data_IF_622365504469
#
_entry.id   IF_622365504469
#
_cell.length_a   1.000
_cell.length_b   1.000
_cell.length_c   1.000
_cell.angle_alpha   90.00
_cell.angle_beta   90.00
_cell.angle_gamma   90.00
#
_symmetry.space_group_name_H-M   'P 1'
#
loop_
_entity.id
_entity.type
_entity.pdbx_description
1 polymer ?
#
# COMPACT_ATOMS: atom_id res chain seq x y z
N UNK A 1 -15.07 16.20 -8.16
CA UNK A 1 -13.59 14.93 -9.36
C UNK A 1 -13.36 14.20 -7.65
N UNK A 2 -13.33 12.69 -8.43
CA UNK A 2 -13.23 11.60 -7.29
C UNK A 2 -11.40 12.16 -7.16
N UNK A 3 -11.23 11.63 -5.67
CA UNK A 3 -9.43 11.22 -5.53
C UNK A 3 -9.53 9.40 -6.23
N UNK A 4 -8.33 9.45 -5.90
CA UNK A 4 -7.60 8.14 -6.45
C UNK A 4 -6.96 7.18 -5.31
N UNK A 5 -6.94 5.48 -5.60
CA UNK A 5 -6.25 4.89 -4.27
C UNK A 5 -5.09 4.62 -5.03
N UNK A 6 -3.96 5.19 -4.10
CA UNK A 6 -2.82 5.31 -4.33
C UNK A 6 -1.94 3.81 -4.20
N UNK A 7 -1.59 2.99 -4.92
CA UNK A 7 -0.91 1.80 -4.12
C UNK A 7 0.56 2.64 -3.75
N UNK A 8 0.96 2.42 -2.43
CA UNK A 8 2.09 2.58 -1.91
C UNK A 8 3.06 1.79 -1.76
N UNK A 9 4.01 1.36 -2.38
CA UNK A 9 5.13 0.88 -2.21
C UNK A 9 6.10 1.19 -0.90
N UNK A 10 6.28 -0.21 0.06
CA UNK A 10 7.17 -0.09 1.24
C UNK A 10 8.53 -0.52 1.19
N UNK A 11 8.87 -0.33 2.06
CA UNK A 11 10.59 -1.28 1.98
C UNK A 11 10.39 -2.38 2.02
N UNK A 12 11.56 -3.32 1.89
CA UNK A 12 11.58 -4.78 1.79
C UNK A 12 12.17 -5.35 2.99
N UNK A 13 12.16 -4.54 3.73
CA UNK A 13 13.48 -4.36 5.45
C UNK A 13 12.86 -5.01 6.58
N UNK A 14 11.46 -4.57 6.22
CA UNK A 14 10.17 -4.53 7.56
C UNK A 14 11.01 -3.66 9.05
N UNK A 15 11.33 -2.57 8.29
CA UNK A 15 12.19 -1.69 9.46
C UNK A 15 13.49 -2.86 10.46
N UNK A 16 13.68 -3.39 9.54
CA UNK A 16 15.28 -4.06 10.26
C UNK A 16 16.68 -3.65 10.16
N UNK A 17 16.39 -3.14 9.43
CA UNK A 17 17.73 -1.90 8.60
C UNK A 17 17.03 -0.54 8.53
N UNK A 18 18.22 0.43 8.98
CA UNK A 18 17.72 2.19 9.27
C UNK A 18 18.20 2.40 7.92
N UNK A 19 17.54 2.07 6.55
CA UNK A 19 18.62 2.73 5.29
C UNK A 19 17.38 3.43 5.11
N UNK A 20 18.49 4.73 4.16
CA UNK A 20 17.37 6.54 3.79
C UNK A 20 16.71 5.66 3.06
N UNK A 21 14.98 5.95 2.91
CA UNK A 21 13.84 6.19 1.76
C UNK A 21 14.51 6.06 0.34
N UNK A 22 15.08 7.18 0.14
CA UNK A 22 15.43 7.41 -1.43
C UNK A 22 16.82 6.56 -1.42
N UNK A 23 16.92 5.65 -1.06
CA UNK A 23 18.22 4.38 -1.49
C UNK A 23 16.66 3.39 -2.24
N UNK A 24 15.53 2.98 -1.52
CA UNK A 24 15.18 2.36 -2.20
C UNK A 24 13.87 2.53 -3.03
N UNK A 25 13.21 4.17 -2.75
CA UNK A 25 11.83 4.21 -3.40
C UNK A 25 12.16 5.41 -3.91
N UNK A 26 11.72 5.83 -5.05
CA UNK A 26 11.80 7.17 -5.90
C UNK A 26 11.43 8.45 -5.26
N UNK A 27 12.32 9.74 -5.20
CA UNK A 27 11.85 10.88 -4.72
C UNK A 27 10.29 10.93 -4.91
N UNK A 28 9.91 11.15 -5.87
CA UNK A 28 8.44 11.06 -6.49
C UNK A 28 7.59 10.66 -5.43
N UNK A 29 7.51 8.99 -5.35
CA UNK A 29 7.27 8.40 -4.32
C UNK A 29 7.14 8.96 -2.77
N UNK A 30 8.02 9.47 -2.47
CA UNK A 30 8.42 9.91 -1.19
C UNK A 30 7.30 10.97 -0.68
N UNK A 31 7.44 11.82 -1.82
CA UNK A 31 6.62 13.11 -1.93
C UNK A 31 5.23 13.04 -2.00
N UNK A 32 4.81 11.82 -2.90
CA UNK A 32 3.67 11.60 -3.07
C UNK A 32 2.90 11.18 -1.72
N UNK A 33 3.88 10.37 -1.17
CA UNK A 33 3.39 9.70 0.14
C UNK A 33 2.91 10.64 1.44
N UNK A 34 4.33 11.80 1.21
CA UNK A 34 4.17 12.83 2.21
C UNK A 34 2.75 13.50 2.19
N UNK A 35 2.24 14.12 0.91
CA UNK A 35 0.89 14.43 0.60
C UNK A 35 -0.17 13.58 0.73
N UNK A 36 -0.41 12.97 1.52
CA UNK A 36 -1.48 11.72 1.68
C UNK A 36 -1.90 12.22 3.04
N UNK A 37 -2.96 12.42 3.28
CA UNK A 37 -3.56 12.11 4.67
C UNK A 37 -4.26 11.37 4.98
N UNK A 38 -5.10 10.24 4.01
CA UNK A 38 -6.37 9.37 4.27
C UNK A 38 -5.53 7.88 3.89
N UNK A 39 -5.31 7.32 4.73
CA UNK A 39 -4.58 5.54 4.52
C UNK A 39 -5.24 4.58 4.82
N UNK A 40 -5.35 3.26 3.74
CA UNK A 40 -5.83 1.98 4.22
C UNK A 40 -4.40 0.90 4.14
N UNK A 41 -4.28 0.55 5.31
CA UNK A 41 -3.07 -0.03 5.56
C UNK A 41 -3.49 -1.68 6.42
N UNK A 42 -2.34 -2.53 5.80
CA UNK A 42 -2.48 -3.81 6.34
C UNK A 42 -2.35 -4.00 7.85
N UNK A 43 -1.31 -3.27 7.97
CA UNK A 43 -1.12 -2.65 9.78
C UNK A 43 -1.07 -1.50 9.94
N UNK A 44 -1.27 -0.89 10.99
CA UNK A 44 -1.40 0.63 10.95
C UNK A 44 -0.15 1.06 11.76
N UNK A 45 0.36 0.17 12.97
CA UNK A 45 1.99 0.67 13.28
C UNK A 45 2.79 0.55 12.02
N UNK A 46 2.72 -0.79 11.18
CA UNK A 46 3.75 -0.28 10.03
C UNK A 46 3.66 1.00 9.58
N UNK A 47 2.48 1.02 8.80
CA UNK A 47 1.97 2.37 7.96
C UNK A 47 2.76 3.91 9.14
N UNK A 48 2.41 3.99 10.28
CA UNK A 48 2.82 4.67 10.95
C UNK A 48 4.30 5.07 11.09
N UNK A 49 5.20 3.99 11.08
CA UNK A 49 6.36 3.27 10.77
C UNK A 49 7.12 4.07 9.67
N UNK A 50 6.30 3.81 8.52
CA UNK A 50 7.05 4.37 7.13
C UNK A 50 6.92 5.92 7.13
N UNK A 51 5.37 6.21 7.35
CA UNK A 51 4.90 7.91 7.48
C UNK A 51 6.15 8.63 8.28
N UNK A 52 6.56 7.71 9.35
CA UNK A 52 7.86 8.28 10.58
C UNK A 52 8.60 8.69 9.63
N UNK A 53 9.05 7.74 8.82
CA UNK A 53 10.79 7.65 8.07
C UNK A 53 10.22 8.87 6.68
N UNK A 54 9.14 8.73 6.33
CA UNK A 54 8.49 9.77 5.08
C UNK A 54 8.86 11.23 5.68
N UNK A 55 8.19 11.20 7.05
CA UNK A 55 8.53 13.02 7.73
C UNK A 55 10.16 13.14 7.93
N UNK A 56 10.83 12.18 7.95
CA UNK A 56 12.39 12.33 8.22
C UNK A 56 12.73 13.35 6.81
N UNK A 57 12.45 12.80 5.98
CA UNK A 57 12.73 13.08 4.68
C UNK A 57 11.88 14.35 3.93
N UNK A 58 10.83 14.59 4.02
CA UNK A 58 9.29 15.32 3.37
C UNK A 58 8.64 15.42 4.47
N UNK A 59 8.69 17.13 4.58
CA UNK A 59 7.37 17.78 5.62
C UNK A 59 6.14 17.18 5.36
N UNK A 60 5.15 16.44 6.33
CA UNK A 60 3.94 15.78 5.91
C UNK A 60 2.93 16.79 5.63
N UNK A 61 1.97 16.70 4.96
CA UNK A 61 0.32 17.49 4.81
C UNK A 61 -0.15 17.75 6.20
N UNK A 62 0.05 16.65 6.89
CA UNK A 62 -0.59 17.07 8.30
C UNK A 62 0.22 16.15 9.20
N UNK A 63 0.29 16.74 10.67
CA UNK A 63 0.72 16.22 11.88
C UNK A 63 0.77 14.46 11.58
N UNK A 64 1.72 13.82 11.94
CA UNK A 64 1.44 12.25 11.72
C UNK A 64 0.38 11.66 12.83
N UNK A 65 0.39 12.47 13.97
CA UNK A 65 -0.97 12.15 14.53
C UNK A 65 -2.45 12.60 14.15
N UNK A 66 -2.60 13.18 13.27
CA UNK A 66 -3.96 13.85 12.70
C UNK A 66 -4.08 12.63 11.24
N UNK A 67 -2.89 11.98 11.28
CA UNK A 67 -2.92 11.14 9.90
C UNK A 67 -4.35 10.23 10.08
N UNK A 68 -5.32 9.89 9.34
CA UNK A 68 -6.46 9.12 8.95
C UNK A 68 -6.14 7.69 8.68
N UNK A 69 -5.40 6.58 9.63
CA UNK A 69 -5.40 5.25 8.72
C UNK A 69 -5.74 4.53 9.22
N UNK A 70 -7.00 3.77 8.43
CA UNK A 70 -7.77 2.69 8.90
C UNK A 70 -7.07 1.42 8.60
N UNK A 71 -6.98 0.43 9.30
CA UNK A 71 -6.51 -1.15 8.73
C UNK A 71 -7.41 -1.97 7.69
N UNK A 72 -7.12 -2.63 6.92
CA UNK A 72 -7.11 -3.39 5.61
C UNK A 72 -8.38 -4.61 6.82
N UNK A 73 -9.81 -4.39 6.59
CA UNK A 73 -10.78 -5.59 7.14
C UNK A 73 -10.55 -6.94 7.15
N UNK A 74 -10.17 -7.86 7.89
CA UNK A 74 -9.91 -9.22 7.82
C UNK A 74 -10.85 -9.85 7.98
N UNK A 75 -11.16 -11.63 7.59
CA UNK A 75 -12.10 -12.25 8.07
C UNK A 75 -12.07 -12.45 9.50
N UNK A 76 -13.74 -13.21 9.75
CA UNK A 76 -13.72 -12.94 11.51
C UNK A 76 -12.90 -14.06 11.60
N UNK A 77 -12.06 -14.27 12.83
CA UNK A 77 -11.24 -15.29 13.24
C UNK A 77 -12.29 -16.60 13.06
N UNK A 78 -11.87 -17.61 12.43
CA UNK A 78 -12.55 -19.07 12.82
C UNK A 78 -13.79 -19.09 11.54
N UNK A 79 -14.12 -17.63 10.70
CA UNK A 79 -15.08 -17.67 9.63
C UNK A 79 -14.25 -18.28 8.33
N UNK A 80 -14.74 -18.84 7.41
CA UNK A 80 -14.56 -18.81 5.37
C UNK A 80 -15.06 -17.94 5.34
N UNK A 81 -16.40 -17.22 5.78
CA UNK A 81 -16.94 -15.95 4.85
C UNK A 81 -15.88 -15.54 4.51
N UNK A 82 -15.95 -14.43 3.18
CA UNK A 82 -15.47 -13.74 2.64
C UNK A 82 -15.62 -11.91 3.74
N UNK A 83 -14.73 -10.92 3.55
CA UNK A 83 -15.11 -9.42 4.05
C UNK A 83 -16.32 -9.09 3.33
N UNK A 84 -17.43 -9.10 4.13
CA UNK A 84 -18.10 -7.55 3.27
C UNK A 84 -17.82 -6.68 2.20
N UNK A 85 -18.51 -6.81 0.95
CA UNK A 85 -17.77 -5.82 0.28
C UNK A 85 -18.03 -4.04 0.80
N UNK A 86 -19.32 -3.99 1.44
CA UNK A 86 -19.64 -2.69 2.35
C UNK A 86 -18.29 -2.18 3.30
N UNK A 87 -17.51 -2.99 3.36
CA UNK A 87 -16.05 -2.59 4.44
C UNK A 87 -15.01 -2.32 3.65
N UNK A 88 -14.61 -3.13 2.51
CA UNK A 88 -13.48 -2.73 1.66
C UNK A 88 -14.23 -1.10 0.85
N UNK A 89 -15.83 -0.64 0.11
CA UNK A 89 -15.99 0.09 -0.32
C UNK A 89 -15.99 1.68 0.91
N UNK A 90 -16.19 1.02 2.66
CA UNK A 90 -16.32 2.36 3.20
C UNK A 90 -14.87 2.42 3.27
N UNK A 91 -13.83 1.86 2.72
CA UNK A 91 -12.23 2.57 2.95
C UNK A 91 -12.15 3.57 2.02
N UNK A 92 -12.88 3.09 0.90
CA UNK A 92 -13.46 4.12 -0.17
C UNK A 92 -14.20 5.88 -0.08
N UNK A 93 -14.55 5.97 0.98
CA UNK A 93 -15.55 6.79 0.93
C UNK A 93 -14.07 8.34 0.84
N UNK A 94 -13.15 8.53 1.86
CA UNK A 94 -12.13 9.52 1.02
C UNK A 94 -12.11 9.86 -0.56
N UNK A 95 -11.90 8.70 -0.96
CA UNK A 95 -11.80 9.12 -2.58
C UNK A 95 -13.07 9.28 -2.85
N UNK A 96 -14.02 9.00 -2.94
CA UNK A 96 -15.42 9.22 -3.47
C UNK A 96 -15.79 10.95 -3.14
N UNK A 97 -14.96 11.28 -2.02
CA UNK A 97 -15.17 13.06 -1.31
C UNK A 97 -14.05 13.42 -2.20
N UNK A 98 -13.32 12.98 -3.02
CA UNK A 98 -12.35 13.67 -3.76
C UNK A 98 -10.86 13.51 -3.12
N UNK A 99 -10.78 13.05 -2.06
CA UNK A 99 -9.56 12.85 -1.39
C UNK A 99 -8.58 11.65 -1.89
N UNK A 100 -7.39 11.67 -1.89
CA UNK A 100 -6.57 10.66 -2.39
C UNK A 100 -6.04 9.59 -1.44
N UNK A 101 -6.47 8.19 -1.15
CA UNK A 101 -6.20 7.13 -0.71
C UNK A 101 -5.03 6.53 -0.82
N UNK A 102 -3.78 6.79 0.37
CA UNK A 102 -2.89 5.56 0.16
C UNK A 102 -3.11 4.26 0.48
N UNK A 103 -3.08 2.98 -0.36
CA UNK A 103 -2.72 1.91 0.18
C UNK A 103 -1.63 1.41 0.21
N UNK A 104 -1.45 0.82 1.71
CA UNK A 104 0.10 0.17 2.19
C UNK A 104 0.04 -0.74 2.89
N UNK A 105 1.18 -1.79 2.27
CA UNK A 105 1.30 -3.21 2.77
C UNK A 105 2.57 -2.90 4.10
N UNK A 106 3.10 -4.30 4.25
CA UNK A 106 4.09 -4.38 5.35
C UNK A 106 4.77 -4.16 4.96
N UNK A 107 5.66 -4.35 3.54
CA UNK A 107 6.36 -4.66 2.85
C UNK A 107 6.40 -4.83 1.45
N UNK A 108 7.00 -4.12 0.45
CA UNK A 108 6.82 -4.06 -1.18
C UNK A 108 5.76 -3.50 -1.55
N UNK A 109 5.18 -3.83 -2.67
CA UNK A 109 4.50 -3.50 -3.30
C UNK A 109 2.77 -4.36 -2.87
N UNK A 110 1.81 -3.10 -2.40
CA UNK A 110 0.80 -3.45 -1.90
C UNK A 110 0.02 -4.56 -3.11
N UNK A 111 -0.81 -5.01 -2.63
CA UNK A 111 -2.15 -6.24 -3.69
C UNK A 111 -1.61 -6.87 -4.23
N UNK A 112 -0.40 -7.53 -3.95
CA UNK A 112 0.64 -8.10 -4.50
C UNK A 112 0.71 -8.97 -3.45
N UNK A 113 -0.10 -10.54 -3.16
CA UNK A 113 -0.24 -11.74 -2.37
C UNK A 113 -0.25 -10.96 -1.28
N UNK A 114 -1.02 -9.94 -1.34
CA UNK A 114 -1.78 -9.40 0.69
C UNK A 114 -3.26 -8.82 0.11
N UNK A 115 -4.21 -8.72 1.08
CA UNK A 115 -5.46 -8.33 1.38
C UNK A 115 -5.84 -7.27 0.47
N UNK A 116 -4.89 -6.45 0.14
CA UNK A 116 -5.22 -5.23 -0.64
C UNK A 116 -5.74 -5.29 -1.88
N UNK A 117 -5.89 -6.65 -2.91
CA UNK A 117 -6.26 -6.84 -3.97
C UNK A 117 -8.07 -6.93 -3.89
N UNK A 118 -8.15 -7.16 -2.85
CA UNK A 118 -9.89 -6.48 -2.93
C UNK A 118 -10.26 -5.06 -2.89
N UNK A 119 -9.60 -4.24 -1.85
CA UNK A 119 -9.74 -2.68 -2.13
C UNK A 119 -9.59 -2.26 -3.57
N UNK A 120 -8.40 -2.64 -4.53
CA UNK A 120 -8.50 -2.67 -5.53
C UNK A 120 -9.41 -2.82 -6.24
N UNK A 121 -10.11 -4.02 -6.20
CA UNK A 121 -11.05 -4.53 -7.26
C UNK A 121 -12.59 -3.27 -6.85
N UNK A 122 -13.11 -3.23 -5.09
CA UNK A 122 -13.37 -2.44 -4.94
C UNK A 122 -13.78 -1.10 -5.49
N UNK A 123 -12.34 -0.51 -6.03
CA UNK A 123 -12.05 0.82 -6.12
C UNK A 123 -12.25 0.90 -8.03
N UNK A 124 -12.23 -0.03 -8.75
CA UNK A 124 -12.80 -0.15 -10.13
C UNK A 124 -14.04 0.10 -10.16
N UNK A 125 -14.84 -1.08 -9.18
CA UNK A 125 -16.51 -1.21 -8.73
C UNK A 125 -16.46 -0.14 -8.62
N UNK A 126 -16.22 1.15 -7.77
CA UNK A 126 -16.48 2.43 -7.24
C UNK A 126 -16.29 3.52 -8.14
N UNK A 127 -15.48 3.30 -9.50
CA UNK A 127 -14.87 4.12 -10.28
C UNK A 127 -14.28 5.07 -9.90
N UNK A 128 -13.04 4.78 -9.07
CA UNK A 128 -12.16 5.18 -8.33
C UNK A 128 -11.21 5.02 -8.82
N UNK A 129 -9.80 5.81 -9.34
CA UNK A 129 -9.10 5.55 -10.57
C UNK A 129 -7.84 5.42 -9.23
N UNK A 130 -7.32 4.16 -9.80
CA UNK A 130 -5.64 3.04 -9.29
C UNK A 130 -4.25 3.65 -9.66
N UNK A 131 -3.93 4.19 -8.80
CA UNK A 131 -2.44 4.64 -9.16
C UNK A 131 -1.43 3.55 -8.29
N UNK A 132 -0.88 2.76 -9.26
CA UNK A 132 0.59 2.33 -8.51
C UNK A 132 1.59 3.17 -8.92
N UNK A 133 2.54 2.86 -7.86
CA UNK A 133 3.96 3.72 -8.03
C UNK A 133 5.07 2.45 -7.83
N UNK A 134 6.13 3.08 -8.65
CA UNK A 134 7.13 2.31 -8.63
C UNK A 134 7.86 2.44 -7.26
N UNK A 135 7.78 0.72 -6.98
CA UNK A 135 8.82 0.14 -5.59
C UNK A 135 9.40 -0.85 -5.85
N UNK A 136 10.46 -1.41 -4.93
CA UNK A 136 10.58 -2.87 -4.47
C UNK A 136 9.58 -3.78 -4.79
N UNK A 137 9.83 -4.78 -5.54
CA UNK A 137 9.20 -5.97 -5.34
C UNK A 137 10.23 -7.36 -4.92
N UNK A 138 9.99 -7.72 -4.15
CA UNK A 138 10.59 -9.12 -3.86
C UNK A 138 10.50 -10.29 -4.70
N UNK A 139 9.23 -10.92 -5.12
CA UNK A 139 9.19 -11.24 -6.28
C UNK A 139 10.06 -11.44 -7.22
N UNK A 140 10.00 -9.70 -7.91
CA UNK A 140 10.73 -9.43 -9.33
C UNK A 140 12.10 -9.16 -8.98
N UNK A 141 12.54 -8.88 -8.31
CA UNK A 141 13.68 -8.86 -7.37
C UNK A 141 14.61 -10.56 -7.13
N UNK A 142 13.90 -11.47 -7.49
CA UNK A 142 14.20 -12.84 -6.97
C UNK A 142 14.61 -13.42 -8.19
N UNK A 143 13.40 -13.21 -9.16
CA UNK A 143 13.13 -13.25 -9.87
C UNK A 143 13.88 -12.92 -11.34
N UNK A 144 14.63 -11.53 -11.24
CA UNK A 144 15.80 -10.63 -11.75
C UNK A 144 17.03 -11.63 -11.63
N UNK A 145 17.13 -12.18 -10.11
CA UNK A 145 18.88 -12.66 -9.66
C UNK A 145 18.45 -13.71 -9.57
N UNK A 146 17.58 -14.81 -10.55
CA UNK A 146 17.31 -15.62 -10.51
C UNK A 146 18.48 -16.70 -11.62
N UNK A 147 18.53 -15.87 -12.74
CA UNK A 147 19.01 -16.50 -13.98
C UNK A 147 18.23 -17.25 -15.12
N UNK A 148 16.81 -17.04 -14.74
CA UNK A 148 15.45 -17.80 -14.97
C UNK A 148 15.22 -16.65 -16.15
N UNK A 149 14.32 -17.69 -16.84
CA UNK A 149 12.97 -16.62 -18.16
C UNK A 149 12.47 -15.99 -17.91
N UNK A 150 12.37 -14.28 -17.52
CA UNK A 150 11.74 -13.78 -16.59
C UNK A 150 10.30 -13.48 -17.79
N UNK A 151 10.63 -13.90 -18.66
CA UNK A 151 9.14 -13.54 -20.27
C UNK A 151 8.18 -14.28 -19.63
N UNK A 152 8.19 -15.51 -18.98
CA UNK A 152 7.03 -16.34 -18.49
C UNK A 152 7.62 -16.97 -17.33
N UNK A 153 6.31 -16.18 -16.22
CA UNK A 153 6.57 -16.79 -14.75
C UNK A 153 5.47 -16.91 -14.38
N UNK A 154 5.16 -17.61 -13.22
CA UNK A 154 3.94 -17.69 -12.28
C UNK A 154 4.61 -17.62 -10.61
N UNK A 155 3.62 -16.53 -10.32
CA UNK A 155 3.70 -16.65 -8.49
C UNK A 155 2.53 -17.35 -8.19
N UNK A 156 2.75 -18.79 -7.76
CA UNK A 156 1.99 -19.91 -7.19
C UNK A 156 1.39 -19.53 -5.39
N UNK A 157 2.67 -18.46 -5.00
CA UNK A 157 1.97 -18.49 -3.53
C UNK A 157 2.35 -18.96 -2.63
N UNK A 158 2.89 -18.67 -1.31
CA UNK A 158 4.21 -19.45 -0.53
C UNK A 158 3.76 -20.54 0.10
N UNK A 159 5.03 -21.10 -0.04
CA UNK A 159 4.90 -22.56 0.51
C UNK A 159 4.40 -22.96 1.85
#
# INVERSE_FOLDING_TARGET
MTGSLVLMPNTLDLGAAEVPLQDVLPLGVIQRAAALQHWAAEDARSARAFLKRVAAEQPLVVPLQAMAITELPRPRKGSREPVPAAEWQALLAPALAGHDVGLISEAGLPAVADPGAALVAAAHGAGVPVLPLAGASSLLLALAASGLNGQSFAFVGYL
#
